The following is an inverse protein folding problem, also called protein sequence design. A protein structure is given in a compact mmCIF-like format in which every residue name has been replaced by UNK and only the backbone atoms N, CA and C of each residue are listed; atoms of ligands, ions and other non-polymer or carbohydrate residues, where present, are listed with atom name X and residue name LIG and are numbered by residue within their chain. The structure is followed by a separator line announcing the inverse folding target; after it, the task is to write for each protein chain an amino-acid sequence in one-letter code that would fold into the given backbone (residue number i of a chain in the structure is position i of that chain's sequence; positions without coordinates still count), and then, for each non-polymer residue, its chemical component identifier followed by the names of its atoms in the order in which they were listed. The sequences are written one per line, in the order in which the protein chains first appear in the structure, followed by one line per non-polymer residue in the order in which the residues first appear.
data_IF_195564089950
#
_entry.id   IF_195564089950
#
_cell.length_a   1.000
_cell.length_b   1.000
_cell.length_c   1.000
_cell.angle_alpha   90.00
_cell.angle_beta   90.00
_cell.angle_gamma   90.00
#
_symmetry.space_group_name_H-M   'P 1'
#
loop_
_entity.id
_entity.type
_entity.pdbx_description
1 polymer ?
#
# COMPACT_ATOMS: atom_id res chain seq x y z
N UNK A 1 -1.91 20.06 35.08
CA UNK A 1 -2.28 19.15 34.51
C UNK A 1 -1.87 19.44 32.94
N UNK A 2 -0.60 18.67 32.83
CA UNK A 2 -0.27 19.14 31.26
C UNK A 2 -0.61 18.94 30.42
N UNK A 3 -1.21 20.27 29.25
CA UNK A 3 -2.10 19.97 28.17
C UNK A 3 -1.05 19.17 27.32
N UNK A 4 -2.10 17.69 27.06
CA UNK A 4 -1.93 16.90 26.21
C UNK A 4 -1.95 17.58 24.48
N UNK A 5 -0.77 17.94 24.37
CA UNK A 5 -0.86 18.49 22.94
C UNK A 5 -1.19 16.93 21.57
N UNK A 6 -2.55 17.86 21.19
CA UNK A 6 -2.83 16.52 20.20
C UNK A 6 -1.67 16.47 19.22
N UNK A 7 -1.55 15.45 18.12
CA UNK A 7 -0.69 15.74 17.00
C UNK A 7 -1.30 16.77 16.00
N UNK A 8 -0.65 17.16 15.68
CA UNK A 8 -1.35 18.06 14.40
C UNK A 8 -1.88 17.55 13.20
N UNK A 9 -2.90 18.04 12.94
CA UNK A 9 -3.83 17.36 11.77
C UNK A 9 -4.85 16.86 12.75
N UNK A 10 -4.81 16.44 14.02
CA UNK A 10 -5.47 15.33 14.03
C UNK A 10 -7.16 15.99 14.03
N UNK A 11 -7.46 16.94 14.45
CA UNK A 11 -8.34 17.62 13.88
C UNK A 11 -8.86 18.01 12.67
N UNK A 12 -10.67 17.63 11.65
CA UNK A 12 -10.97 18.25 10.56
C UNK A 12 -11.09 19.60 10.47
N UNK A 13 -10.13 19.76 8.87
CA UNK A 13 -10.22 21.24 8.64
C UNK A 13 -11.75 22.00 8.64
N UNK A 14 -11.69 23.32 9.02
CA UNK A 14 -12.98 23.86 8.91
C UNK A 14 -13.62 23.83 7.26
N UNK A 15 -12.81 23.57 6.38
CA UNK A 15 -13.68 24.10 4.94
C UNK A 15 -13.75 22.45 4.37
N UNK A 16 -15.04 21.91 4.86
CA UNK A 16 -15.54 20.41 4.26
C UNK A 16 -14.65 19.88 2.87
N UNK A 17 -14.92 21.14 1.87
CA UNK A 17 -14.29 20.54 0.68
C UNK A 17 -12.81 20.30 1.15
N UNK A 18 -11.49 21.39 1.58
CA UNK A 18 -10.36 20.62 1.89
C UNK A 18 -10.45 18.93 2.56
N UNK A 19 -11.17 19.46 3.53
CA UNK A 19 -11.22 17.64 4.27
C UNK A 19 -11.37 16.97 3.35
N UNK A 20 -12.64 16.99 2.60
CA UNK A 20 -12.95 15.95 1.44
C UNK A 20 -11.12 15.74 0.52
N UNK A 21 -11.06 16.43 0.31
CA UNK A 21 -9.72 16.94 -0.64
C UNK A 21 -8.70 15.71 -0.08
N UNK A 22 -8.28 16.33 0.99
CA UNK A 22 -7.39 15.39 2.59
C UNK A 22 -8.04 13.51 1.68
N UNK A 23 -9.30 13.09 2.19
CA UNK A 23 -9.32 11.60 1.93
C UNK A 23 -9.11 11.68 0.58
N UNK A 24 -9.77 12.36 -0.82
CA UNK A 24 -9.71 11.80 -2.17
C UNK A 24 -8.25 11.77 -2.43
N UNK A 25 -7.16 12.98 -1.78
CA UNK A 25 -5.56 12.71 -2.17
C UNK A 25 -5.05 11.50 -2.01
N UNK A 26 -5.67 10.60 -0.88
CA UNK A 26 -4.98 9.64 -0.30
C UNK A 26 -5.39 8.59 -0.69
N UNK A 27 -6.56 8.81 -1.55
CA UNK A 27 -6.92 7.20 -2.67
C UNK A 27 -6.45 7.44 -3.71
N UNK A 28 -5.97 8.45 -4.78
CA UNK A 28 -5.59 8.65 -6.36
C UNK A 28 -4.36 9.24 -6.18
N UNK A 29 -3.87 10.13 -5.12
CA UNK A 29 -2.39 10.52 -4.91
C UNK A 29 -1.84 12.11 -5.98
N UNK A 30 -3.28 12.11 -6.32
CA UNK A 30 -2.87 12.75 -7.87
C UNK A 30 -3.93 14.39 -7.30
N UNK A 31 -3.23 15.36 -7.15
CA UNK A 31 -3.73 16.98 -7.00
C UNK A 31 -4.92 16.72 -7.51
N UNK A 32 -4.82 17.07 -9.05
CA UNK A 32 -6.03 17.34 -9.78
C UNK A 32 -7.17 16.62 -9.88
N UNK A 33 -7.03 15.23 -9.98
CA UNK A 33 -7.89 13.97 -9.79
C UNK A 33 -8.79 14.46 -8.47
N UNK A 34 -8.34 14.22 -7.27
CA UNK A 34 -8.65 14.65 -5.76
C UNK A 34 -9.21 15.92 -5.46
N UNK A 35 -9.00 17.22 -6.60
CA UNK A 35 -9.90 18.16 -6.65
C UNK A 35 -10.94 17.88 -6.74
N UNK A 36 -11.27 17.39 -7.92
CA UNK A 36 -12.30 17.08 -9.32
C UNK A 36 -13.32 16.17 -7.77
N UNK A 37 -13.01 15.52 -7.28
CA UNK A 37 -13.71 14.53 -6.40
C UNK A 37 -14.10 15.05 -4.92
N UNK A 38 -13.39 16.01 -4.74
CA UNK A 38 -13.63 17.12 -3.78
C UNK A 38 -14.38 17.98 -4.29
N UNK A 39 -15.19 18.03 -5.13
CA UNK A 39 -16.32 18.62 -5.66
C UNK A 39 -15.72 20.46 -6.25
N UNK A 40 -14.68 20.43 -6.73
CA UNK A 40 -13.79 21.57 -7.35
C UNK A 40 -14.53 21.68 -8.69
N UNK A 41 -14.54 22.52 -9.24
CA UNK A 41 -15.08 22.83 -10.58
C UNK A 41 -13.60 21.92 -11.36
N UNK A 42 -14.30 21.73 -12.62
CA UNK A 42 -12.86 20.97 -13.71
C UNK A 42 -11.88 21.50 -13.74
N UNK A 43 -12.50 23.08 -14.54
CA UNK A 43 -11.74 23.89 -14.71
C UNK A 43 -11.01 24.49 -14.10
N UNK A 44 -11.27 24.66 -12.80
CA UNK A 44 -10.62 25.09 -11.79
C UNK A 44 -9.59 24.04 -10.64
N UNK A 45 -9.99 23.19 -10.76
CA UNK A 45 -9.41 21.52 -10.06
C UNK A 45 -7.92 22.03 -9.82
N UNK A 46 -7.33 22.43 -11.48
CA UNK A 46 -5.82 22.55 -11.06
C UNK A 46 -5.27 23.06 -10.87
N UNK A 47 -5.95 24.40 -10.47
CA UNK A 47 -4.77 25.83 -9.96
C UNK A 47 -5.91 25.58 -8.76
N UNK A 48 -6.76 25.33 -7.97
CA UNK A 48 -7.24 25.66 -7.11
C UNK A 48 -6.90 24.49 -6.17
N UNK A 49 -6.87 22.93 -6.81
CA UNK A 49 -6.13 21.98 -6.18
C UNK A 49 -4.85 22.36 -5.74
N UNK A 50 -4.03 22.77 -6.26
CA UNK A 50 -2.34 23.17 -5.75
C UNK A 50 -2.65 24.08 -4.84
N UNK A 51 -3.15 25.25 -4.75
CA UNK A 51 -3.46 26.22 -3.95
C UNK A 51 -4.08 25.57 -2.59
N UNK A 52 -4.89 24.63 -2.69
CA UNK A 52 -5.20 23.85 -1.40
C UNK A 52 -4.29 22.91 -1.06
N UNK A 53 -3.56 22.43 -1.92
CA UNK A 53 -2.54 21.54 -1.37
C UNK A 53 -1.52 21.98 -0.85
N UNK A 54 -1.07 23.29 -1.39
CA UNK A 54 0.11 23.84 -0.58
C UNK A 54 -0.07 24.57 0.71
N UNK A 55 -1.62 24.49 1.21
CA UNK A 55 -1.73 25.01 2.28
C UNK A 55 -1.01 24.34 3.38
N UNK A 56 0.02 25.00 4.97
CA UNK A 56 0.44 23.70 5.62
C UNK A 56 -0.68 22.76 6.52
N UNK A 57 -1.81 23.88 7.02
CA UNK A 57 -2.95 22.63 7.03
C UNK A 57 -3.57 20.99 6.78
N UNK A 58 -3.38 21.69 5.25
CA UNK A 58 -3.81 20.42 4.44
C UNK A 58 -2.81 19.50 4.38
N UNK A 59 -1.51 20.09 4.40
CA UNK A 59 -0.51 19.18 4.18
C UNK A 59 -0.34 18.34 6.01
N UNK A 60 -0.63 19.11 7.48
CA UNK A 60 -0.52 18.51 8.43
C UNK A 60 -1.73 17.62 8.11
N UNK A 61 -3.09 17.70 7.83
CA UNK A 61 -4.09 17.03 8.02
C UNK A 61 -3.73 15.56 6.48
N UNK A 62 -3.06 15.49 6.08
CA UNK A 62 -2.84 14.41 5.03
C UNK A 62 -2.00 13.65 5.85
N UNK A 63 -0.47 14.11 6.43
CA UNK A 63 0.05 12.96 7.01
C UNK A 63 -0.05 12.99 8.15
N UNK A 64 -1.28 13.39 9.09
CA UNK A 64 -2.31 12.52 10.15
C UNK A 64 -2.95 11.87 9.52
N UNK A 65 -3.51 11.84 8.71
CA UNK A 65 -4.68 10.58 7.93
C UNK A 65 -3.35 9.47 7.28
N UNK A 66 -2.01 9.64 6.91
CA UNK A 66 -1.72 8.65 6.31
C UNK A 66 -0.70 7.95 7.52
N UNK A 67 -0.63 8.41 8.66
CA UNK A 67 0.08 7.65 10.28
C UNK A 67 -1.04 7.08 10.56
N UNK A 68 -2.25 7.47 10.69
CA UNK A 68 -3.42 6.58 11.17
C UNK A 68 -3.85 5.46 10.32
N UNK A 69 -3.68 5.80 8.90
CA UNK A 69 -3.70 4.25 7.91
C UNK A 69 -2.68 3.47 8.15
N UNK A 70 -1.42 3.77 8.21
CA UNK A 70 -0.28 2.89 8.31
C UNK A 70 -0.30 2.42 10.07
N UNK A 71 -0.65 2.96 11.06
CA UNK A 71 -1.21 2.48 12.15
C UNK A 71 -2.13 1.38 12.34
N UNK A 72 -2.90 1.36 11.44
CA UNK A 72 -4.52 1.14 11.53
C UNK A 72 -3.86 -0.61 10.66
N UNK A 73 -3.10 -0.58 9.38
CA UNK A 73 -3.00 -1.41 8.77
C UNK A 73 -1.70 -2.29 9.17
N UNK A 74 -1.00 -1.75 10.11
CA UNK A 74 -0.01 -1.97 10.68
C UNK A 74 1.21 -2.61 9.75
N UNK A 75 1.13 -2.12 8.34
CA UNK A 75 2.02 -1.91 7.28
C UNK A 75 3.07 -0.85 7.26
N UNK A 76 3.71 -1.30 7.83
CA UNK A 76 5.25 -0.39 7.31
C UNK A 76 5.88 -0.70 6.25
N UNK A 77 7.25 0.34 5.77
CA UNK A 77 8.04 0.02 4.72
C UNK A 77 8.87 -1.24 5.06
N UNK A 78 9.54 -1.34 6.24
CA UNK A 78 10.44 -2.29 6.55
C UNK A 78 9.52 -3.82 6.32
N UNK A 79 8.30 -3.77 6.79
CA UNK A 79 7.62 -5.11 6.64
C UNK A 79 7.56 -5.45 5.42
N UNK A 80 7.01 -4.66 4.01
CA UNK A 80 6.95 -4.57 2.73
C UNK A 80 7.86 -5.08 2.25
N UNK A 81 9.57 -4.75 3.00
CA UNK A 81 10.48 -5.05 2.10
C UNK A 81 11.11 -6.22 2.36
N UNK A 82 11.19 -6.50 3.90
CA UNK A 82 11.54 -7.94 4.76
C UNK A 82 10.48 -8.96 3.68
N UNK A 83 9.25 -8.41 3.51
CA UNK A 83 8.58 -9.92 3.08
C UNK A 83 9.13 -10.12 1.38
N UNK A 84 9.17 -8.84 0.96
CA UNK A 84 9.63 -8.99 -0.65
C UNK A 84 11.23 -9.82 -1.01
N UNK A 85 11.95 -9.48 -0.03
CA UNK A 85 13.19 -9.61 0.02
C UNK A 85 12.74 -11.63 -0.05
N UNK A 86 12.11 -12.05 1.27
CA UNK A 86 11.70 -13.40 1.79
C UNK A 86 11.31 -13.57 0.05
N UNK A 87 9.95 -13.31 -0.10
CA UNK A 87 9.58 -13.82 -1.74
C UNK A 87 10.83 -14.12 -2.75
N UNK A 88 11.62 -13.04 -3.35
CA UNK A 88 12.78 -13.15 -3.94
C UNK A 88 13.80 -14.18 -3.71
N UNK A 89 13.66 -14.80 -2.13
CA UNK A 89 14.80 -15.50 -1.91
C UNK A 89 13.79 -17.24 -2.13
N UNK A 90 12.72 -16.98 -2.09
CA UNK A 90 12.05 -18.21 -1.85
C UNK A 90 11.48 -18.60 -3.80
N UNK A 91 11.94 -17.23 -4.27
CA UNK A 91 11.26 -17.87 -5.88
C UNK A 91 12.44 -18.15 -6.26
N UNK A 92 13.47 -18.12 -5.79
CA UNK A 92 15.38 -18.45 -5.97
C UNK A 92 16.08 -19.92 -5.36
N UNK A 93 14.51 -20.57 -4.49
CA UNK A 93 15.36 -21.79 -3.49
C UNK A 93 14.48 -22.59 -4.73
N UNK A 94 14.53 -23.29 -5.85
CA UNK A 94 13.60 -24.09 -6.86
C UNK A 94 14.26 -25.49 -6.42
N UNK A 95 13.21 -25.80 -5.46
CA UNK A 95 13.03 -27.48 -5.33
C UNK A 95 12.29 -28.03 -6.32
N UNK A 96 12.72 -28.91 -7.19
CA UNK A 96 11.59 -29.64 -7.85
C UNK A 96 10.59 -30.80 -7.60
N UNK A 97 9.28 -30.34 -7.60
CA UNK A 97 8.94 -31.35 -7.31
C UNK A 97 8.85 -33.06 -7.74
N UNK A 98 9.09 -33.74 -6.93
CA UNK A 98 9.54 -35.27 -7.66
C UNK A 98 8.28 -36.24 -7.03
N UNK A 99 8.00 -37.00 -8.04
CA UNK A 99 7.06 -38.41 -8.00
C UNK A 99 7.80 -39.27 -7.00
N UNK A 100 6.91 -40.05 -6.64
CA UNK A 100 7.23 -41.65 -5.32
C UNK A 100 8.75 -42.32 -5.92
N UNK A 101 8.67 -41.99 -7.44
CA UNK A 101 9.77 -43.04 -8.03
C UNK A 101 10.85 -42.07 -8.06
N UNK A 102 11.22 -40.47 -7.84
CA UNK A 102 12.42 -39.98 -8.03
C UNK A 102 12.31 -39.19 -9.16
N UNK A 103 10.56 -39.15 -10.16
CA UNK A 103 10.92 -38.59 -11.32
C UNK A 103 10.58 -37.26 -11.46
N UNK A 104 11.02 -35.97 -12.10
CA UNK A 104 10.04 -35.32 -11.96
C UNK A 104 8.73 -34.76 -12.20
N UNK A 105 7.83 -34.12 -11.32
CA UNK A 105 6.26 -34.07 -11.82
C UNK A 105 6.36 -32.97 -13.36
N UNK A 106 5.79 -33.11 -13.87
CA UNK A 106 5.23 -32.21 -14.98
C UNK A 106 3.79 -31.30 -15.03
N UNK A 107 3.73 -30.51 -15.48
CA UNK A 107 2.30 -29.62 -15.79
C UNK A 107 2.47 -29.79 -17.03
N UNK A 108 0.74 -29.63 -17.43
CA UNK A 108 0.85 -29.01 -18.95
C UNK A 108 0.08 -27.81 -18.86
N UNK A 109 0.57 -26.58 -19.36
CA UNK A 109 0.22 -25.73 -19.47
C UNK A 109 -1.22 -25.74 -20.87
N UNK A 110 -2.24 -24.72 -20.84
CA UNK A 110 -3.22 -25.02 -22.07
C UNK A 110 -2.77 -25.33 -23.46
N UNK A 111 -1.58 -24.88 -23.67
CA UNK A 111 -0.92 -24.72 -24.92
C UNK A 111 -0.02 -26.18 -25.44
N UNK A 112 -0.64 -27.05 -24.86
CA UNK A 112 0.25 -28.48 -24.82
C UNK A 112 1.72 -28.41 -24.90
N UNK A 113 2.04 -27.01 -23.74
CA UNK A 113 3.77 -27.29 -22.90
C UNK A 113 3.57 -27.54 -21.55
N UNK A 114 4.54 -28.53 -21.82
CA UNK A 114 4.96 -29.37 -20.34
C UNK A 114 5.88 -28.24 -19.74
N UNK A 115 5.52 -28.15 -18.70
CA UNK A 115 6.99 -27.00 -17.37
C UNK A 115 6.66 -28.64 -16.54
N UNK A 116 8.08 -28.54 -15.54
CA UNK A 116 8.26 -29.05 -14.53
C UNK A 116 7.82 -28.56 -13.22
N UNK A 117 6.91 -29.31 -12.71
CA UNK A 117 6.49 -28.42 -11.50
C UNK A 117 7.39 -27.80 -10.29
N UNK A 118 7.30 -27.09 -9.67
CA UNK A 118 8.41 -26.48 -8.36
C UNK A 118 7.75 -26.38 -7.43
N UNK A 119 8.17 -26.67 -6.23
CA UNK A 119 7.50 -26.18 -4.68
C UNK A 119 8.19 -25.13 -4.50
N UNK A 120 6.50 -24.35 -4.43
CA UNK A 120 6.14 -22.81 -3.86
C UNK A 120 6.46 -23.24 -2.02
N UNK A 121 7.55 -22.88 -0.87
CA UNK A 121 7.70 -23.09 0.55
C UNK A 121 7.24 -21.75 1.00
N UNK A 122 5.67 -21.37 1.08
CA UNK A 122 5.20 -20.45 1.52
C UNK A 122 5.24 -21.31 2.75
N UNK A 123 5.35 -22.05 3.66
CA UNK A 123 5.30 -22.48 5.19
C UNK A 123 6.54 -22.21 5.86
N UNK A 124 7.60 -21.77 5.18
CA UNK A 124 8.96 -21.91 5.60
C UNK A 124 9.41 -20.78 6.72
N UNK A 125 8.30 -19.73 6.71
CA UNK A 125 8.47 -18.44 7.67
C UNK A 125 7.67 -19.05 8.77
N UNK A 126 6.82 -19.97 9.26
CA UNK A 126 6.22 -20.11 10.50
C UNK A 126 6.89 -20.57 11.35
N UNK A 127 8.02 -21.70 11.23
CA UNK A 127 9.09 -22.04 11.42
C UNK A 127 10.10 -21.09 12.41
N UNK A 128 10.27 -19.85 11.79
CA UNK A 128 10.92 -18.71 12.45
C UNK A 128 10.46 -18.11 13.19
N UNK A 129 9.34 -17.48 13.63
CA UNK A 129 8.75 -17.00 14.22
C UNK A 129 8.32 -17.59 15.99
N UNK A 130 9.32 -18.58 16.51
CA UNK A 130 9.38 -18.64 17.97
C UNK A 130 10.70 -18.69 18.56
#
# INVERSE_FOLDING_TARGET
MEDIELPKGSEPLKNKQHELFCHEYLIDLNITKSAIRAKFSEKSARQYGWVVFSRPEVQERIDFLKSQHIKELGIDAFYILKNLKSIAEWCMQTEQILDKDGMPVFICSGDDEYAAAYKLNILAHSKQMN
#
